data_IF_953652403632
#
_entry.id   IF_953652403632
#
_cell.length_a   1.000
_cell.length_b   1.000
_cell.length_c   1.000
_cell.angle_alpha   90.00
_cell.angle_beta   90.00
_cell.angle_gamma   90.00
#
_symmetry.space_group_name_H-M   'P 1'
#
loop_
_entity.id
_entity.type
_entity.pdbx_description
1 polymer ?
#
# COMPACT_ATOMS: atom_id res chain seq x y z
N UNK A 1 -4.66 -2.77 9.49
CA UNK A 1 -3.65 -1.86 9.64
C UNK A 1 -3.32 -0.38 10.16
N UNK A 2 -3.56 -0.09 11.18
CA UNK A 2 -3.73 1.23 11.88
C UNK A 2 -2.51 1.47 12.61
N UNK A 3 -1.38 1.72 11.67
CA UNK A 3 -0.16 2.35 11.85
C UNK A 3 -0.08 4.00 11.43
N UNK A 4 0.37 4.78 12.11
CA UNK A 4 0.88 6.26 12.29
C UNK A 4 2.19 6.29 11.30
N UNK A 5 2.30 7.39 10.48
CA UNK A 5 3.66 7.57 9.93
C UNK A 5 4.53 8.28 10.96
N UNK A 6 4.27 8.38 12.10
CA UNK A 6 5.34 8.36 13.71
C UNK A 6 5.91 7.11 13.74
N UNK A 7 5.23 6.12 13.77
CA UNK A 7 5.60 4.51 14.40
C UNK A 7 6.17 4.09 13.31
N UNK A 8 5.78 4.18 11.94
CA UNK A 8 6.29 3.78 10.68
C UNK A 8 8.05 4.42 10.25
N UNK A 9 7.84 5.66 10.50
CA UNK A 9 9.52 6.51 10.59
C UNK A 9 10.04 5.68 11.92
N UNK A 10 9.69 5.72 12.86
CA UNK A 10 10.40 4.92 14.00
C UNK A 10 11.10 3.68 13.90
N UNK A 11 10.07 2.70 13.93
CA UNK A 11 10.34 1.33 13.23
C UNK A 11 11.25 1.20 11.93
N UNK A 12 11.69 2.54 10.61
CA UNK A 12 12.27 2.54 9.54
C UNK A 12 13.67 3.19 9.84
N UNK A 13 13.98 3.51 11.46
CA UNK A 13 14.96 4.33 11.65
C UNK A 13 15.44 3.27 12.47
N UNK A 14 15.08 2.21 13.33
CA UNK A 14 15.86 0.99 13.88
C UNK A 14 16.42 0.01 12.97
N UNK A 15 16.10 0.20 11.30
CA UNK A 15 16.45 -0.63 10.51
C UNK A 15 18.26 -0.14 10.24
N UNK A 16 18.92 -0.56 10.10
CA UNK A 16 20.29 -0.12 9.80
C UNK A 16 20.61 -0.42 8.79
N UNK A 17 20.15 -1.69 8.01
CA UNK A 17 20.27 -2.06 6.92
C UNK A 17 19.60 -2.29 5.71
N UNK A 18 20.16 -2.03 4.67
CA UNK A 18 19.05 -1.34 3.28
C UNK A 18 18.28 -2.99 3.06
N UNK A 19 18.73 -3.91 3.77
CA UNK A 19 18.07 -5.35 3.22
C UNK A 19 17.06 -5.64 3.94
N UNK A 20 17.33 -5.17 5.09
CA UNK A 20 16.22 -5.52 5.95
C UNK A 20 14.75 -4.27 5.85
N UNK A 21 15.30 -3.07 5.09
CA UNK A 21 14.21 -2.07 5.13
C UNK A 21 13.24 -2.57 3.90
N UNK A 22 14.46 -2.94 3.12
CA UNK A 22 13.69 -3.41 2.12
C UNK A 22 12.59 -5.19 2.16
N UNK A 23 13.12 -5.72 3.02
CA UNK A 23 12.38 -6.82 3.32
C UNK A 23 11.17 -6.22 4.22
N UNK A 24 11.31 -5.22 4.68
CA UNK A 24 9.77 -4.12 5.30
C UNK A 24 8.51 -4.23 4.89
N UNK A 25 9.36 -3.37 3.92
CA UNK A 25 8.56 -2.79 2.50
C UNK A 25 7.54 -4.28 2.18
N UNK A 26 7.90 -4.99 1.73
CA UNK A 26 7.28 -6.30 1.47
C UNK A 26 6.80 -6.69 1.93
N UNK A 27 7.10 -7.28 3.22
CA UNK A 27 6.18 -7.64 4.32
C UNK A 27 5.00 -6.93 5.09
N UNK A 28 4.96 -5.63 5.29
CA UNK A 28 4.04 -4.65 4.75
C UNK A 28 3.47 -4.82 3.81
N UNK A 29 3.39 -4.95 2.12
CA UNK A 29 2.96 -5.40 1.36
C UNK A 29 1.96 -6.64 1.41
N UNK A 30 2.71 -7.70 2.01
CA UNK A 30 1.92 -8.69 2.20
C UNK A 30 0.43 -8.95 2.95
N UNK A 31 0.42 -7.44 3.80
CA UNK A 31 -0.59 -7.61 4.87
C UNK A 31 -1.73 -7.12 4.74
N UNK A 32 -1.29 -6.24 3.21
CA UNK A 32 -2.42 -5.47 2.51
C UNK A 32 -3.66 -6.88 1.90
N UNK A 33 -4.95 -6.84 1.90
CA UNK A 33 -5.52 -7.33 1.71
C UNK A 33 -6.28 -7.73 0.03
N UNK A 34 -5.66 -9.02 -0.61
CA UNK A 34 -6.15 -9.34 -1.91
C UNK A 34 -6.68 -8.25 -2.59
N UNK A 35 -6.44 -7.65 -3.83
CA UNK A 35 -7.88 -7.12 -4.28
C UNK A 35 -8.66 -8.01 -5.20
N UNK A 36 -9.73 -7.70 -5.32
CA UNK A 36 -10.77 -8.54 -5.89
C UNK A 36 -10.44 -7.94 -7.59
N UNK A 37 -10.29 -9.30 -8.63
CA UNK A 37 -10.13 -8.99 -10.00
C UNK A 37 -11.26 -8.55 -10.63
N UNK A 38 -12.40 -8.12 -10.41
CA UNK A 38 -13.48 -7.09 -10.70
C UNK A 38 -12.60 -5.73 -10.69
N UNK A 39 -11.95 -5.34 -10.10
CA UNK A 39 -11.52 -3.78 -9.43
C UNK A 39 -9.93 -4.00 -10.36
N UNK A 40 -9.60 -4.79 -10.71
CA UNK A 40 -8.26 -5.19 -11.45
C UNK A 40 -8.80 -4.38 -13.26
N UNK A 41 -9.06 -3.16 -13.08
CA UNK A 41 -9.48 -2.56 -14.90
C UNK A 41 -9.09 -1.68 -15.06
N UNK A 42 -8.62 -0.87 -16.08
CA UNK A 42 -8.20 0.31 -16.32
C UNK A 42 -8.75 1.64 -15.46
N UNK A 43 -9.88 1.79 -14.94
CA UNK A 43 -10.19 2.72 -14.43
C UNK A 43 -9.85 3.34 -12.89
N UNK A 44 -9.10 2.27 -12.61
CA UNK A 44 -8.55 1.83 -11.02
C UNK A 44 -6.86 1.52 -11.26
N UNK A 45 -6.31 1.75 -12.29
CA UNK A 45 -5.04 1.38 -12.74
C UNK A 45 -4.40 3.35 -12.73
N UNK A 46 -3.39 2.62 -11.65
CA UNK A 46 -2.47 4.20 -11.54
C UNK A 46 -1.11 4.22 -12.82
N UNK A 47 -1.09 4.85 -13.53
CA UNK A 47 -0.22 5.09 -14.80
C UNK A 47 1.22 5.60 -14.70
N UNK A 48 2.01 5.25 -14.80
CA UNK A 48 3.38 5.90 -14.91
C UNK A 48 4.23 5.16 -13.54
N UNK A 49 3.81 3.93 -13.56
CA UNK A 49 4.41 2.59 -12.71
C UNK A 49 5.09 1.74 -13.77
N UNK A 50 6.34 1.27 -13.53
CA UNK A 50 6.74 0.45 -14.54
C UNK A 50 5.80 -1.25 -14.33
N UNK A 51 5.53 -1.58 -12.71
CA UNK A 51 4.54 -2.70 -12.29
C UNK A 51 3.06 -2.03 -12.67
N UNK A 52 2.31 -2.76 -12.93
CA UNK A 52 0.97 -2.33 -12.48
C UNK A 52 0.34 -2.47 -11.10
N UNK A 53 -0.06 -1.64 -11.44
CA UNK A 53 -0.76 -1.04 -9.60
C UNK A 53 -2.26 -0.68 -9.95
N UNK A 54 -3.67 -1.15 -8.85
CA UNK A 54 -4.43 -0.80 -9.24
C UNK A 54 -4.65 0.20 -7.39
N UNK A 55 -6.00 0.92 -7.54
CA UNK A 55 -6.04 2.35 -6.59
C UNK A 55 -7.41 2.16 -6.20
N UNK A 56 -8.40 1.43 -5.18
CA UNK A 56 -9.26 1.57 -4.82
C UNK A 56 -10.04 2.49 -4.19
N UNK A 57 -10.78 4.17 -4.12
CA UNK A 57 -11.22 4.41 -3.14
C UNK A 57 -12.11 4.10 -2.57
N UNK A 58 -11.98 4.24 -1.44
CA UNK A 58 -13.53 4.29 -0.77
C UNK A 58 -13.88 5.33 0.57
N UNK A 59 -15.03 6.27 0.37
CA UNK A 59 -15.34 7.08 0.78
C UNK A 59 -16.37 6.78 1.70
N UNK A 60 -16.12 6.90 3.07
CA UNK A 60 -16.94 6.68 4.09
C UNK A 60 -18.22 7.85 4.28
N UNK A 61 -19.70 7.56 5.02
CA UNK A 61 -19.93 8.32 5.34
C UNK A 61 -20.27 9.30 6.93
N UNK A 62 -18.87 9.00 7.01
CA UNK A 62 -18.63 9.95 8.62
C UNK A 62 -18.58 11.58 8.21
N UNK A 63 -18.68 11.91 9.37
CA UNK A 63 -18.27 13.29 9.56
C UNK A 63 -17.13 13.65 10.34
N UNK A 64 -15.73 14.05 9.69
CA UNK A 64 -16.19 14.30 8.31
C UNK A 64 -15.81 13.19 7.64
N UNK A 65 -15.86 12.66 6.33
CA UNK A 65 -15.48 11.59 5.46
C UNK A 65 -14.22 11.25 5.72
N UNK A 66 -13.98 10.22 5.71
CA UNK A 66 -12.93 8.95 5.73
C UNK A 66 -13.00 8.56 4.60
N UNK A 67 -11.49 8.71 3.70
CA UNK A 67 -10.91 8.33 2.29
C UNK A 67 -9.99 6.75 2.98
N UNK A 68 -10.53 5.66 2.39
CA UNK A 68 -9.77 4.25 2.66
C UNK A 68 -9.78 3.85 1.19
N UNK A 69 -8.54 2.96 1.26
CA UNK A 69 -8.01 2.61 -0.28
C UNK A 69 -7.57 0.99 -0.59
N UNK A 70 -8.20 0.35 -1.38
CA UNK A 70 -7.86 -1.04 -1.36
C UNK A 70 -6.82 -0.78 -2.42
N UNK A 71 -5.51 -1.87 -2.91
CA UNK A 71 -4.56 -1.85 -3.61
C UNK A 71 -4.08 -3.07 -3.63
N UNK A 72 -3.59 -3.20 -5.23
CA UNK A 72 -2.75 -4.10 -5.21
C UNK A 72 -1.57 -3.93 -6.47
N UNK A 73 -0.67 -4.95 -6.73
CA UNK A 73 0.10 -4.75 -7.73
C UNK A 73 0.92 -5.78 -8.28
N UNK A 74 1.32 -6.09 -9.08
CA UNK A 74 1.93 -7.70 -9.57
C UNK A 74 3.12 -7.78 -9.32
N UNK A 75 4.26 -6.12 -8.81
CA UNK A 75 4.96 -6.38 -7.77
C UNK A 75 5.06 -6.04 -6.52
N UNK A 76 6.16 -7.13 -5.54
CA UNK A 76 5.76 -7.27 -4.26
C UNK A 76 6.38 -6.22 -3.51
N UNK A 77 7.12 -5.58 -4.20
CA UNK A 77 7.97 -4.26 -3.52
C UNK A 77 7.22 -3.23 -3.72
N UNK A 78 6.62 -3.12 -5.21
CA UNK A 78 5.00 -1.69 -5.47
C UNK A 78 4.01 -1.84 -4.26
N UNK A 79 3.98 -3.42 -4.23
CA UNK A 79 2.47 -3.08 -3.10
C UNK A 79 2.69 -3.10 -1.60
N UNK A 80 4.04 -3.19 -1.15
CA UNK A 80 4.67 -2.53 -0.09
C UNK A 80 4.42 -0.76 -0.02
N UNK A 81 5.56 -0.65 -1.57
CA UNK A 81 5.27 1.17 -1.61
C UNK A 81 3.81 1.58 -1.32
N UNK A 82 2.69 0.47 -1.44
CA UNK A 82 1.04 1.27 -1.51
C UNK A 82 0.37 1.56 -0.65
N UNK A 83 1.91 0.17 0.67
CA UNK A 83 0.85 0.36 1.95
C UNK A 83 1.24 1.32 2.86
N UNK A 84 2.53 2.27 2.34
CA UNK A 84 3.01 3.61 2.72
C UNK A 84 2.46 4.56 2.52
#
# INVERSE_FOLDING_TARGET
MDMTIEELIEDFEYLEDWEDRYQEIIDLGKQIPPLPERYKTDAYKVRGCVSQVWLVPHVSASSPPVITFSADSDAHIVRGLVAI
#
